data_IF_324091932965
#
_entry.id   IF_324091932965
#
_cell.length_a   1.000
_cell.length_b   1.000
_cell.length_c   1.000
_cell.angle_alpha   90.00
_cell.angle_beta   90.00
_cell.angle_gamma   90.00
#
_symmetry.space_group_name_H-M   'P 1'
#
loop_
_entity.id
_entity.type
_entity.pdbx_description
1 polymer ?
#
# COMPACT_ATOMS: atom_id res chain seq x y z
N UNK A 1 46.47 43.94 -22.72
CA UNK A 1 46.63 42.64 -23.16
C UNK A 1 46.25 41.43 -22.22
N UNK A 2 45.14 40.78 -22.73
CA UNK A 2 43.78 40.47 -22.12
C UNK A 2 43.64 39.31 -21.46
N UNK A 3 42.92 38.76 -20.56
CA UNK A 3 42.95 37.84 -19.54
C UNK A 3 42.25 36.54 -19.94
N UNK A 4 42.71 35.82 -19.88
CA UNK A 4 41.82 34.68 -20.13
C UNK A 4 40.78 33.78 -19.06
N UNK A 5 39.88 33.97 -19.30
CA UNK A 5 38.21 32.99 -18.34
C UNK A 5 37.74 32.16 -19.08
N UNK A 6 38.37 31.14 -18.47
CA UNK A 6 37.39 29.93 -19.07
C UNK A 6 35.95 30.16 -18.82
N UNK A 7 35.04 30.09 -19.55
CA UNK A 7 33.46 30.37 -19.16
C UNK A 7 33.31 28.73 -18.99
N UNK A 8 33.13 28.16 -18.23
CA UNK A 8 32.34 26.55 -18.39
C UNK A 8 30.76 27.16 -17.78
N UNK A 9 30.37 26.72 -19.89
CA UNK A 9 28.68 26.94 -19.76
C UNK A 9 28.17 25.71 -19.44
N UNK A 10 27.54 26.63 -18.30
CA UNK A 10 26.57 25.71 -17.43
C UNK A 10 25.34 24.98 -18.74
N UNK A 11 25.45 24.02 -18.37
CA UNK A 11 24.31 22.94 -19.01
C UNK A 11 22.85 23.08 -18.03
N UNK A 12 22.22 24.04 -18.21
CA UNK A 12 20.89 24.34 -17.81
C UNK A 12 20.14 22.83 -18.29
N UNK A 13 20.16 21.59 -17.87
CA UNK A 13 18.97 20.95 -17.96
C UNK A 13 17.54 21.14 -17.54
N UNK A 14 17.53 21.86 -18.56
CA UNK A 14 15.36 22.23 -18.24
C UNK A 14 14.99 21.16 -18.27
N UNK A 15 14.73 20.28 -16.99
CA UNK A 15 14.06 19.01 -16.90
C UNK A 15 12.76 19.98 -17.12
N UNK A 16 11.49 19.44 -18.48
CA UNK A 16 10.82 19.87 -18.62
C UNK A 16 9.58 19.32 -17.97
N UNK A 17 9.07 19.65 -17.05
CA UNK A 17 8.27 19.44 -16.08
C UNK A 17 7.13 19.74 -17.68
N UNK A 18 5.59 19.27 -17.39
CA UNK A 18 4.72 18.63 -18.75
C UNK A 18 4.64 18.28 -19.26
N UNK A 19 4.75 16.42 -19.22
CA UNK A 19 3.21 15.54 -19.94
C UNK A 19 3.09 14.36 -19.96
N UNK A 20 2.38 13.85 -18.55
CA UNK A 20 1.91 12.55 -18.56
C UNK A 20 0.62 12.12 -17.67
N UNK A 21 -0.40 12.82 -18.43
CA UNK A 21 -1.52 12.44 -18.10
C UNK A 21 -1.94 10.89 -18.88
N UNK A 22 -1.95 9.72 -18.28
CA UNK A 22 -1.50 8.45 -18.71
C UNK A 22 -1.92 7.58 -18.05
N UNK A 23 -3.31 7.20 -17.98
CA UNK A 23 -4.27 5.30 -17.57
C UNK A 23 -3.19 4.81 -16.47
N UNK A 24 -3.76 4.95 -14.97
CA UNK A 24 -3.20 4.40 -14.57
C UNK A 24 -3.03 3.13 -14.16
N UNK A 25 -4.06 2.57 -14.47
CA UNK A 25 -5.07 1.30 -14.99
C UNK A 25 -4.23 0.38 -15.69
N UNK A 26 -3.44 1.04 -16.80
CA UNK A 26 -2.51 0.42 -17.45
C UNK A 26 -1.27 -0.06 -16.89
N UNK A 27 -0.46 0.77 -15.90
CA UNK A 27 0.74 0.90 -15.18
C UNK A 27 0.19 -0.37 -14.38
N UNK A 28 -0.65 -0.68 -13.62
CA UNK A 28 -0.93 -1.64 -12.82
C UNK A 28 -1.36 -3.07 -13.50
N UNK A 29 -1.22 -3.14 -14.93
CA UNK A 29 -1.68 -3.94 -15.56
C UNK A 29 -0.17 -4.32 -15.90
N UNK A 30 0.79 -4.05 -16.15
CA UNK A 30 2.03 -3.58 -16.31
C UNK A 30 2.57 -4.72 -14.75
N UNK A 31 2.26 -4.24 -14.01
CA UNK A 31 2.97 -4.73 -12.80
C UNK A 31 2.67 -6.25 -12.19
N UNK A 32 1.15 -6.61 -12.99
CA UNK A 32 0.54 -7.87 -12.80
C UNK A 32 1.42 -8.46 -13.81
N UNK A 33 1.47 -8.16 -15.22
CA UNK A 33 2.00 -9.42 -16.23
C UNK A 33 3.66 -9.60 -15.42
N UNK A 34 4.13 -8.89 -15.28
CA UNK A 34 5.21 -8.81 -14.71
C UNK A 34 5.43 -10.07 -13.08
N UNK A 35 4.91 -10.14 -12.49
CA UNK A 35 4.14 -10.59 -11.57
C UNK A 35 3.62 -12.17 -12.03
N UNK A 36 2.62 -11.93 -12.68
CA UNK A 36 2.30 -13.10 -13.06
C UNK A 36 3.35 -14.17 -14.01
N UNK A 37 4.07 -13.50 -14.76
CA UNK A 37 5.31 -14.28 -15.29
C UNK A 37 6.28 -15.04 -14.39
N UNK A 38 6.65 -14.36 -13.28
CA UNK A 38 7.61 -14.55 -12.16
C UNK A 38 6.75 -15.88 -11.73
N UNK A 39 5.70 -15.89 -11.19
CA UNK A 39 5.12 -16.91 -10.95
C UNK A 39 4.33 -18.06 -11.66
N UNK A 40 4.96 -17.71 -13.60
CA UNK A 40 4.42 -18.73 -13.97
C UNK A 40 5.46 -19.77 -14.27
N UNK A 41 6.59 -18.95 -14.14
CA UNK A 41 8.18 -19.61 -14.66
C UNK A 41 8.45 -20.29 -13.01
N UNK A 42 7.91 -20.29 -12.37
CA UNK A 42 8.56 -20.81 -10.78
C UNK A 42 7.43 -22.34 -10.70
N UNK A 43 5.90 -22.40 -11.56
CA UNK A 43 4.94 -23.17 -12.10
C UNK A 43 5.46 -24.13 -12.58
N UNK A 44 6.47 -23.68 -13.56
CA UNK A 44 6.73 -24.78 -14.47
C UNK A 44 7.84 -25.79 -14.50
N UNK A 45 8.32 -25.58 -13.25
CA UNK A 45 9.48 -26.45 -12.53
C UNK A 45 9.07 -27.60 -11.82
N UNK A 46 7.51 -27.97 -11.77
CA UNK A 46 6.96 -28.83 -10.78
C UNK A 46 6.14 -30.00 -11.37
N UNK A 47 6.06 -31.19 -11.65
CA UNK A 47 5.62 -32.07 -11.77
C UNK A 47 4.93 -32.35 -12.82
N UNK A 48 4.99 -33.08 -14.00
CA UNK A 48 3.80 -33.53 -15.58
C UNK A 48 3.17 -34.98 -15.14
N UNK A 49 2.16 -34.72 -15.23
CA UNK A 49 0.95 -36.21 -15.11
C UNK A 49 0.55 -35.75 -16.24
N UNK A 50 1.08 -36.78 -17.55
CA UNK A 50 0.21 -36.78 -18.55
C UNK A 50 -1.16 -37.19 -18.55
N UNK A 51 -2.21 -36.88 -19.15
CA UNK A 51 -3.51 -37.63 -19.32
C UNK A 51 -4.33 -37.10 -20.78
N UNK A 52 -4.99 -37.83 -21.24
CA UNK A 52 -4.96 -38.19 -22.49
C UNK A 52 -5.68 -37.28 -23.78
N UNK A 53 -5.55 -37.58 -25.13
CA UNK A 53 -6.04 -36.74 -26.06
C UNK A 53 -7.08 -37.71 -26.47
N UNK A 54 -8.03 -36.06 -26.78
CA UNK A 54 -9.48 -36.08 -27.50
C UNK A 54 -9.45 -35.57 -29.04
N UNK A 55 -9.43 -36.55 -30.32
CA UNK A 55 -9.67 -36.04 -31.34
C UNK A 55 -11.24 -35.93 -31.28
N UNK A 56 -11.36 -35.02 -32.36
CA UNK A 56 -12.16 -34.44 -33.06
C UNK A 56 -12.84 -33.10 -33.58
N UNK A 57 -12.65 -32.41 -34.64
CA UNK A 57 -12.72 -31.65 -35.12
C UNK A 57 -13.96 -31.72 -35.87
N UNK A 58 -15.14 -30.58 -35.62
CA UNK A 58 -16.65 -30.41 -36.60
C UNK A 58 -16.67 -28.81 -36.78
N UNK A 59 -16.25 -28.31 -37.36
CA UNK A 59 -16.16 -27.12 -38.49
C UNK A 59 -17.91 -26.67 -38.42
N UNK A 60 -18.06 -25.13 -37.77
CA UNK A 60 -19.28 -24.71 -37.66
C UNK A 60 -19.35 -22.99 -38.32
N UNK A 61 -19.80 -22.79 -39.26
CA UNK A 61 -19.56 -21.47 -39.62
C UNK A 61 -20.09 -20.13 -38.67
N UNK A 62 -19.07 -19.24 -38.57
CA UNK A 62 -19.32 -18.11 -38.20
C UNK A 62 -20.09 -17.06 -38.82
N UNK A 63 -21.41 -16.33 -38.60
CA UNK A 63 -21.95 -15.36 -39.35
C UNK A 63 -20.78 -14.19 -38.62
N UNK A 64 -20.57 -13.24 -39.49
CA UNK A 64 -19.76 -11.72 -38.79
C UNK A 64 -20.84 -11.03 -38.51
N UNK A 65 -20.49 -11.09 -37.44
CA UNK A 65 -21.79 -9.20 -36.82
C UNK A 65 -20.54 -8.37 -36.23
N UNK A 66 -20.71 -7.30 -37.28
CA UNK A 66 -19.87 -6.25 -37.73
C UNK A 66 -20.25 -5.33 -36.48
N UNK A 67 -20.18 -5.66 -35.18
CA UNK A 67 -20.84 -4.67 -33.92
C UNK A 67 -20.07 -4.70 -32.83
N UNK A 68 -18.83 -4.36 -32.68
CA UNK A 68 -17.77 -4.30 -32.10
C UNK A 68 -19.01 -3.26 -30.45
N UNK A 69 -18.97 -3.40 -29.53
CA UNK A 69 -19.66 -2.72 -28.74
C UNK A 69 -18.18 -1.81 -28.54
N UNK A 70 -18.67 -0.48 -28.42
CA UNK A 70 -17.62 0.72 -27.92
C UNK A 70 -17.63 0.16 -26.65
N UNK A 71 -16.32 0.62 -25.94
CA UNK A 71 -15.70 0.55 -24.83
C UNK A 71 -16.41 1.40 -24.27
N UNK A 72 -17.52 1.11 -23.47
CA UNK A 72 -17.82 1.95 -22.54
C UNK A 72 -17.17 1.72 -21.66
N UNK A 73 -16.15 3.22 -21.10
CA UNK A 73 -15.56 3.64 -19.76
C UNK A 73 -17.22 3.49 -18.78
N UNK A 74 -16.84 2.89 -17.65
CA UNK A 74 -18.12 2.83 -17.01
C UNK A 74 -17.53 4.09 -16.07
N UNK A 75 -19.46 5.07 -15.82
CA UNK A 75 -19.11 6.18 -14.68
C UNK A 75 -18.97 5.52 -13.66
N UNK A 76 -17.91 6.54 -13.17
CA UNK A 76 -17.29 5.79 -11.81
C UNK A 76 -18.12 6.15 -10.64
N UNK A 77 -19.26 6.00 -10.32
CA UNK A 77 -20.05 5.29 -9.09
C UNK A 77 -20.48 4.11 -9.64
N UNK A 78 -20.72 3.29 -8.47
CA UNK A 78 -21.54 2.29 -8.08
C UNK A 78 -20.63 1.24 -7.40
N UNK A 79 -20.89 -0.21 -7.40
CA UNK A 79 -20.28 -1.22 -6.65
C UNK A 79 -19.22 -1.70 -7.31
N UNK A 80 -17.90 -1.92 -6.75
CA UNK A 80 -17.16 -2.10 -7.64
C UNK A 80 -16.88 -3.37 -8.11
N UNK A 81 -16.46 -3.77 -9.04
CA UNK A 81 -15.95 -4.70 -9.91
C UNK A 81 -15.59 -5.94 -9.04
N UNK A 82 -15.38 -7.48 -9.24
CA UNK A 82 -14.40 -8.04 -8.19
C UNK A 82 -13.01 -8.13 -8.58
N UNK A 83 -12.55 -7.98 -9.72
CA UNK A 83 -11.40 -7.12 -10.32
C UNK A 83 -10.70 -6.19 -9.36
N UNK A 84 -11.43 -4.80 -9.32
CA UNK A 84 -10.69 -3.88 -8.64
C UNK A 84 -11.18 -4.28 -6.96
N UNK A 85 -11.73 -5.12 -6.76
CA UNK A 85 -12.10 -5.23 -5.29
C UNK A 85 -10.97 -5.91 -5.07
N UNK A 86 -10.51 -6.88 -5.78
CA UNK A 86 -8.69 -7.92 -5.49
C UNK A 86 -7.92 -6.73 -5.22
N UNK A 87 -7.71 -5.71 -6.22
CA UNK A 87 -6.82 -4.64 -6.45
C UNK A 87 -7.34 -3.99 -4.99
N UNK A 88 -8.10 -3.49 -4.46
CA UNK A 88 -7.65 -2.99 -3.39
C UNK A 88 -7.56 -3.91 -1.80
N UNK A 89 -7.78 -5.27 -2.25
CA UNK A 89 -7.54 -6.06 -1.29
C UNK A 89 -5.96 -6.43 -1.08
N UNK A 90 -5.57 -6.43 -2.09
CA UNK A 90 -3.84 -6.22 -2.52
C UNK A 90 -3.34 -5.16 -1.56
N UNK A 91 -3.98 -4.32 -2.53
CA UNK A 91 -3.54 -2.55 -1.34
C UNK A 91 -3.26 -2.61 -0.34
N UNK A 92 -4.42 -3.03 0.15
CA UNK A 92 -4.88 -2.79 1.82
C UNK A 92 -3.58 -4.11 2.70
N UNK A 93 -3.61 -5.14 1.95
CA UNK A 93 -2.09 -6.38 2.35
C UNK A 93 -1.22 -5.89 1.93
N UNK A 94 -0.62 -4.85 1.46
CA UNK A 94 0.55 -4.43 1.69
C UNK A 94 1.34 -4.14 3.08
N UNK A 95 2.47 -4.06 2.85
CA UNK A 95 3.00 -3.89 4.50
C UNK A 95 3.11 -2.16 4.77
N UNK A 96 3.20 -1.46 3.75
CA UNK A 96 2.89 -0.35 3.74
C UNK A 96 1.49 0.40 3.88
N UNK A 97 0.66 -0.42 3.82
CA UNK A 97 -0.67 0.14 3.88
C UNK A 97 -1.61 -0.90 5.47
N UNK A 98 -1.02 -1.89 5.56
CA UNK A 98 -2.07 -2.52 6.47
C UNK A 98 -1.92 -2.29 7.71
N UNK A 99 -1.22 -1.62 8.16
CA UNK A 99 -0.87 -0.73 9.68
C UNK A 99 -2.17 0.73 9.99
N UNK A 100 -2.33 0.99 8.95
CA UNK A 100 -3.54 1.56 9.21
C UNK A 100 -5.25 0.89 9.27
N UNK A 101 -5.04 -0.61 9.41
CA UNK A 101 -6.03 -1.53 9.54
C UNK A 101 -6.16 -1.52 10.66
N UNK A 102 -5.20 -1.72 11.95
CA UNK A 102 -4.82 -1.69 12.96
C UNK A 102 -5.73 -1.28 13.92
N UNK A 103 -5.89 -0.14 13.58
CA UNK A 103 -6.61 0.83 14.59
C UNK A 103 -7.77 1.97 14.23
N UNK A 104 -8.67 1.82 14.83
CA UNK A 104 -10.03 2.61 14.20
C UNK A 104 -10.26 4.68 14.80
N UNK A 105 -10.59 5.06 13.09
CA UNK A 105 -10.41 6.24 13.08
C UNK A 105 -11.80 6.67 12.30
N UNK A 106 -12.37 7.75 13.00
CA UNK A 106 -13.29 8.65 12.05
C UNK A 106 -12.36 9.72 11.12
N UNK A 107 -11.37 10.38 11.32
CA UNK A 107 -10.32 10.96 10.70
C UNK A 107 -9.06 10.42 10.84
N UNK A 108 -8.35 10.02 9.62
CA UNK A 108 -7.04 9.48 9.69
C UNK A 108 -6.57 10.39 10.63
N UNK A 109 -6.13 11.67 11.23
CA UNK A 109 -5.23 12.37 11.60
C UNK A 109 -5.74 11.70 13.27
N UNK A 110 -6.17 10.80 13.38
CA UNK A 110 -6.65 10.23 14.68
C UNK A 110 -5.97 8.66 14.82
N UNK A 111 -5.42 8.34 13.54
CA UNK A 111 -4.90 6.98 13.57
C UNK A 111 -3.46 7.26 14.54
N UNK A 112 -2.64 5.37 14.81
CA UNK A 112 -2.02 5.64 15.78
C UNK A 112 -0.78 5.54 15.29
N UNK A 113 0.00 6.12 15.16
CA UNK A 113 1.45 6.32 14.59
C UNK A 113 2.05 4.89 15.08
N UNK A 114 1.71 4.36 16.25
CA UNK A 114 2.64 3.22 16.57
C UNK A 114 2.28 2.01 15.65
N UNK A 115 1.05 1.99 15.52
CA UNK A 115 0.39 0.86 14.73
C UNK A 115 0.70 0.69 13.11
N UNK A 116 0.98 2.55 12.43
CA UNK A 116 0.62 2.47 10.96
C UNK A 116 2.33 2.13 10.95
N UNK A 117 3.34 2.68 11.62
CA UNK A 117 4.68 2.33 11.57
C UNK A 117 5.11 1.07 12.22
N UNK A 118 4.40 0.25 12.64
CA UNK A 118 5.09 -0.71 13.90
C UNK A 118 5.77 -2.04 12.61
N UNK A 119 5.17 -2.32 11.49
CA UNK A 119 6.67 -2.86 10.39
C UNK A 119 6.85 -2.14 9.90
N UNK A 120 7.07 -0.48 9.90
CA UNK A 120 8.30 0.23 9.49
C UNK A 120 7.79 0.40 8.26
N UNK A 121 6.51 0.43 8.00
CA UNK A 121 5.73 1.15 6.88
C UNK A 121 6.01 0.30 5.53
N UNK A 122 6.99 -0.15 5.28
CA UNK A 122 7.63 -0.54 3.93
C UNK A 122 8.33 -0.20 3.32
N UNK A 123 9.01 1.31 4.14
CA UNK A 123 10.02 2.64 4.17
C UNK A 123 11.47 1.44 4.28
N UNK A 124 12.93 2.28 3.17
CA UNK A 124 13.76 1.65 3.51
C UNK A 124 14.42 2.28 4.93
N UNK A 125 15.42 0.84 5.70
CA UNK A 125 15.60 1.39 7.00
C UNK A 125 16.98 1.36 6.82
N UNK A 126 18.03 2.64 7.49
CA UNK A 126 19.70 2.85 7.52
C UNK A 126 19.67 1.71 8.10
N UNK A 127 21.10 1.00 8.27
CA UNK A 127 21.56 0.33 8.67
C UNK A 127 21.46 0.80 10.30
N UNK A 128 22.01 -0.60 11.10
CA UNK A 128 22.05 0.02 12.56
C UNK A 128 23.34 0.01 13.24
N UNK A 129 23.98 1.46 13.31
CA UNK A 129 25.79 1.98 13.39
C UNK A 129 25.25 1.43 14.86
N UNK A 130 26.85 1.54 15.49
CA UNK A 130 27.32 1.25 16.60
C UNK A 130 27.09 2.04 17.15
N UNK A 131 27.37 3.83 16.80
CA UNK A 131 26.58 4.78 17.48
C UNK A 131 25.52 5.60 17.69
N UNK A 132 24.62 4.74 16.64
CA UNK A 132 23.36 4.66 16.54
C UNK A 132 22.39 3.52 17.71
N UNK A 133 23.43 2.63 18.14
CA UNK A 133 22.12 1.41 19.07
C UNK A 133 22.87 2.52 20.23
N UNK A 134 24.08 2.83 20.66
CA UNK A 134 24.76 2.93 22.34
C UNK A 134 23.57 4.21 22.28
N UNK A 135 23.35 5.12 20.94
CA UNK A 135 22.83 6.66 21.43
C UNK A 135 21.10 6.16 21.88
N UNK A 136 20.46 4.87 21.32
CA UNK A 136 18.91 4.39 21.78
C UNK A 136 19.48 3.45 22.86
N UNK A 137 20.03 2.74 23.14
CA UNK A 137 20.28 2.12 24.28
C UNK A 137 20.63 2.80 25.50
N UNK A 138 21.41 4.01 25.24
CA UNK A 138 21.47 5.27 26.46
C UNK A 138 20.18 5.94 26.77
N UNK A 139 18.88 5.54 26.27
CA UNK A 139 17.37 6.44 26.26
C UNK A 139 16.31 5.08 26.70
N UNK A 140 16.61 4.17 25.75
CA UNK A 140 15.60 3.39 25.59
C UNK A 140 15.67 1.65 26.33
N UNK A 141 17.11 1.52 27.03
CA UNK A 141 17.72 0.53 27.63
C UNK A 141 18.10 -0.62 25.99
N UNK A 142 18.89 -1.74 26.80
CA UNK A 142 19.47 -2.89 25.68
C UNK A 142 18.22 -3.39 24.48
N UNK A 143 18.98 -3.44 23.41
CA UNK A 143 18.50 -4.18 22.27
C UNK A 143 18.60 -5.41 22.31
N UNK A 144 17.06 -5.97 22.31
CA UNK A 144 17.52 -8.07 22.50
C UNK A 144 16.45 -7.95 21.17
N UNK A 145 15.64 -7.14 20.39
CA UNK A 145 15.09 -7.90 19.08
C UNK A 145 15.44 -6.98 18.14
N UNK A 146 14.52 -7.08 16.89
CA UNK A 146 14.61 -6.00 15.88
C UNK A 146 13.76 -4.76 15.88
N UNK A 147 14.95 -3.78 15.37
CA UNK A 147 14.09 -2.35 15.23
C UNK A 147 14.40 -2.01 14.50
N UNK A 148 13.03 -0.72 14.27
CA UNK A 148 12.44 -0.16 13.42
C UNK A 148 13.30 1.14 13.40
N UNK A 149 13.74 1.61 12.29
CA UNK A 149 14.24 3.02 11.97
C UNK A 149 13.99 3.84 11.24
N UNK A 150 13.49 5.17 11.25
CA UNK A 150 12.86 6.27 10.39
C UNK A 150 12.93 7.51 11.02
N UNK A 151 13.77 8.64 9.68
CA UNK A 151 13.89 10.10 9.70
C UNK A 151 12.52 10.26 9.79
N UNK A 152 12.00 11.72 10.70
CA UNK A 152 11.26 12.58 10.67
C UNK A 152 10.33 12.50 9.10
N UNK A 153 11.53 12.97 8.30
CA UNK A 153 11.61 12.93 6.33
C UNK A 153 10.45 12.03 6.18
N UNK A 154 10.86 11.00 6.50
CA UNK A 154 10.59 9.76 5.78
C UNK A 154 8.96 9.34 6.49
N UNK A 155 8.99 9.34 7.54
CA UNK A 155 7.60 9.36 7.90
C UNK A 155 6.65 10.68 7.60
N UNK A 156 6.92 11.69 7.18
CA UNK A 156 5.89 12.53 6.73
C UNK A 156 5.71 13.09 5.14
N UNK A 157 6.82 12.46 4.56
CA UNK A 157 6.81 12.16 3.08
C UNK A 157 5.46 11.06 3.10
N UNK A 158 6.11 9.62 4.01
CA UNK A 158 4.81 8.53 3.85
C UNK A 158 3.16 9.17 4.72
N UNK A 159 2.77 9.51 5.26
CA UNK A 159 1.75 10.24 5.74
C UNK A 159 1.06 10.60 4.82
N UNK A 160 2.06 12.02 4.03
CA UNK A 160 1.25 12.71 3.27
C UNK A 160 1.15 12.14 1.73
N UNK A 161 2.00 10.99 1.53
CA UNK A 161 1.33 10.09 0.20
C UNK A 161 0.25 9.70 0.74
N UNK A 162 0.11 8.64 1.65
CA UNK A 162 -0.86 7.56 2.22
C UNK A 162 -2.29 8.66 2.89
N UNK A 163 -1.98 9.93 3.54
CA UNK A 163 -3.43 10.31 4.12
C UNK A 163 -3.53 11.95 3.32
N UNK A 164 -2.58 12.31 2.71
CA UNK A 164 -2.67 13.98 2.46
C UNK A 164 -2.21 15.31 3.60
N UNK A 165 -1.73 14.29 4.95
CA UNK A 165 -1.33 15.46 5.90
C UNK A 165 -0.22 14.83 6.07
N UNK A 166 0.67 16.02 6.84
CA UNK A 166 2.19 15.50 7.20
C UNK A 166 2.19 15.07 8.95
N UNK A 167 3.14 14.89 9.23
CA UNK A 167 3.25 14.36 10.42
C UNK A 167 3.29 15.01 11.37
N UNK A 168 3.12 16.42 11.65
CA UNK A 168 3.07 17.22 12.52
C UNK A 168 1.03 17.45 12.61
N UNK A 169 0.80 16.97 12.03
CA UNK A 169 -0.87 16.87 11.74
C UNK A 169 -1.61 15.51 12.76
N UNK A 170 -0.85 15.17 13.23
CA UNK A 170 -0.64 13.56 14.11
C UNK A 170 0.07 13.53 15.47
N UNK A 171 -0.20 12.52 16.31
CA UNK A 171 0.22 12.50 17.45
C UNK A 171 1.52 11.76 17.29
N UNK A 172 2.63 12.04 17.78
CA UNK A 172 3.79 11.31 17.34
C UNK A 172 4.05 9.81 18.03
N UNK A 173 4.60 8.38 17.68
CA UNK A 173 4.57 7.51 17.85
C UNK A 173 4.91 7.31 19.67
N UNK A 174 3.82 7.03 20.33
CA UNK A 174 4.45 7.19 21.82
C UNK A 174 4.92 6.26 22.38
N UNK A 175 5.70 4.57 21.86
CA UNK A 175 6.49 3.89 22.24
C UNK A 175 7.83 4.18 21.65
N UNK A 176 8.19 4.94 20.49
CA UNK A 176 9.09 5.33 19.94
C UNK A 176 9.93 6.57 20.97
N UNK A 177 11.37 5.90 20.45
CA UNK A 177 12.71 6.28 20.81
C UNK A 177 12.46 7.81 20.16
N UNK A 178 12.65 9.31 20.32
CA UNK A 178 13.62 10.11 19.01
C UNK A 178 14.51 10.16 19.41
N UNK A 179 15.39 10.03 18.72
CA UNK A 179 17.36 10.44 18.72
C UNK A 179 17.47 11.44 17.64
N UNK A 180 17.32 12.62 18.72
CA UNK A 180 17.22 14.40 18.32
C UNK A 180 18.34 14.45 17.48
N UNK A 181 19.82 14.21 17.77
CA UNK A 181 21.32 14.14 16.92
C UNK A 181 21.01 13.66 15.57
N UNK A 182 20.25 12.82 15.30
CA UNK A 182 20.47 11.93 13.57
C UNK A 182 19.16 12.24 12.91
N UNK A 183 18.36 12.66 14.12
CA UNK A 183 16.50 12.54 13.50
C UNK A 183 15.97 11.33 13.09
N UNK A 184 16.33 10.79 14.20
CA UNK A 184 15.99 9.11 13.88
C UNK A 184 14.99 8.56 14.83
N UNK A 185 13.31 8.30 15.01
CA UNK A 185 12.67 7.66 15.49
C UNK A 185 12.95 6.45 15.24
N UNK A 186 12.88 5.76 16.77
CA UNK A 186 13.33 4.58 16.66
C UNK A 186 12.65 3.46 17.62
N UNK A 187 12.10 2.35 17.30
CA UNK A 187 11.74 1.61 18.72
C UNK A 187 12.09 0.01 17.93
N UNK A 188 12.24 -0.86 19.12
CA UNK A 188 12.35 -2.52 19.51
C UNK A 188 11.28 -3.19 19.10
N UNK A 189 10.54 -4.25 18.57
CA UNK A 189 10.00 -5.32 18.64
C UNK A 189 10.29 -6.65 18.11
N UNK A 190 9.78 -7.58 18.70
CA UNK A 190 10.07 -9.11 18.19
C UNK A 190 8.93 -9.54 17.52
N UNK A 191 7.70 -9.04 17.18
CA UNK A 191 6.53 -9.97 16.46
C UNK A 191 6.42 -8.74 15.18
N UNK A 192 5.16 -9.05 14.28
CA UNK A 192 4.47 -8.41 13.49
C UNK A 192 2.66 -8.21 14.37
N UNK A 193 2.10 -6.92 13.57
CA UNK A 193 1.04 -6.88 13.85
C UNK A 193 -0.04 -6.54 12.62
N UNK A 194 0.85 -7.41 11.74
CA UNK A 194 0.01 -7.30 10.44
C UNK A 194 -1.16 -8.67 10.26
N UNK A 195 -2.14 -7.87 9.55
CA UNK A 195 -2.86 -9.29 9.61
C UNK A 195 -4.09 -9.23 8.05
N UNK A 196 -4.33 -10.47 7.60
CA UNK A 196 -4.51 -10.83 5.95
C UNK A 196 -6.20 -10.13 6.01
N UNK A 197 -6.95 -9.46 5.20
CA UNK A 197 -7.79 -8.24 4.93
C UNK A 197 -8.46 -8.99 3.95
N UNK A 198 -9.69 -9.50 4.14
CA UNK A 198 -10.40 -10.16 2.50
C UNK A 198 -11.34 -8.61 2.59
N UNK A 199 -11.38 -8.50 1.01
CA UNK A 199 -12.17 -7.47 1.08
C UNK A 199 -14.17 -8.14 0.65
N UNK A 200 -14.63 -7.75 0.76
CA UNK A 200 -16.27 -8.54 0.85
C UNK A 200 -17.04 -7.74 -0.22
N UNK A 201 -17.22 -6.33 -0.48
CA UNK A 201 -17.76 -5.64 -1.36
C UNK A 201 -16.72 -4.13 -0.98
N UNK A 202 -17.22 -3.31 -2.55
CA UNK A 202 -16.65 -1.88 -2.39
C UNK A 202 -17.85 -1.04 -2.69
N UNK A 203 -18.03 0.23 -2.34
CA UNK A 203 -18.93 1.07 -3.53
C UNK A 203 -17.63 2.49 -3.72
N UNK A 204 -18.04 3.03 -4.71
CA UNK A 204 -17.08 4.35 -5.39
C UNK A 204 -17.92 5.38 -5.06
N UNK A 205 -17.83 6.48 -4.95
CA UNK A 205 -19.29 7.57 -5.11
C UNK A 205 -18.60 8.63 -5.89
N UNK A 206 -19.08 9.60 -6.41
CA UNK A 206 -18.72 10.61 -7.57
C UNK A 206 -17.16 11.40 -6.98
N UNK A 207 -17.74 12.02 -6.12
CA UNK A 207 -16.66 12.50 -5.04
C UNK A 207 -15.52 12.00 -5.04
N UNK A 208 -15.12 10.65 -5.45
CA UNK A 208 -13.91 9.91 -5.38
C UNK A 208 -13.34 9.48 -4.03
N UNK A 209 -14.85 8.78 -3.16
CA UNK A 209 -14.50 8.45 -1.89
C UNK A 209 -14.66 6.75 -2.95
N UNK A 210 -14.36 5.85 -1.71
CA UNK A 210 -14.11 4.33 -1.84
C UNK A 210 -14.35 3.77 -0.97
N UNK A 211 -15.71 3.16 0.16
CA UNK A 211 -15.86 2.69 1.04
C UNK A 211 -16.00 0.79 0.68
N UNK A 212 -15.05 0.25 1.18
CA UNK A 212 -14.88 -1.14 1.34
C UNK A 212 -15.19 -1.87 2.33
N UNK A 213 -16.13 -2.76 2.62
CA UNK A 213 -16.26 -3.95 3.55
C UNK A 213 -15.55 -4.95 3.63
N UNK A 214 -14.88 -5.05 4.44
CA UNK A 214 -13.64 -6.13 4.84
C UNK A 214 -13.42 -6.88 5.90
N UNK A 215 -13.20 -7.94 6.25
CA UNK A 215 -12.94 -8.87 7.04
C UNK A 215 -11.53 -8.98 7.78
N UNK A 216 -11.25 -9.65 8.66
CA UNK A 216 -9.90 -10.30 8.98
C UNK A 216 -10.27 -11.79 9.86
N UNK A 217 -9.80 -12.38 8.86
CA UNK A 217 -10.16 -13.89 9.36
C UNK A 217 -9.70 -14.56 10.79
N UNK A 218 -10.49 -14.85 11.68
CA UNK A 218 -10.41 -15.31 12.62
C UNK A 218 -9.18 -16.57 12.63
N UNK A 219 -8.54 -16.41 13.84
CA UNK A 219 -7.10 -17.46 13.54
C UNK A 219 -7.70 -18.42 14.43
N UNK A 220 -6.96 -20.08 14.35
CA UNK A 220 -7.87 -21.01 14.68
C UNK A 220 -9.34 -21.16 14.97
N UNK A 221 -9.19 -22.76 15.73
CA UNK A 221 -10.66 -23.11 15.46
C UNK A 221 -11.94 -22.43 16.49
N UNK A 222 -12.65 -21.82 16.21
CA UNK A 222 -14.17 -21.12 16.49
C UNK A 222 -13.58 -19.67 16.58
N UNK A 223 -12.63 -18.81 16.23
CA UNK A 223 -12.32 -17.35 16.03
C UNK A 223 -13.21 -17.11 15.24
N UNK A 224 -13.84 -16.00 15.39
CA UNK A 224 -14.87 -14.96 14.57
C UNK A 224 -13.72 -13.88 13.97
N UNK A 225 -14.40 -13.74 12.83
CA UNK A 225 -13.89 -13.00 11.56
C UNK A 225 -14.10 -11.26 12.69
N UNK A 226 -12.90 -10.34 11.86
CA UNK A 226 -13.34 -9.04 12.43
C UNK A 226 -13.50 -8.44 11.49
N UNK A 227 -14.83 -7.66 11.38
CA UNK A 227 -15.13 -6.74 10.65
C UNK A 227 -14.81 -5.16 10.37
N UNK A 228 -14.46 -4.54 9.39
CA UNK A 228 -13.89 -3.29 8.91
C UNK A 228 -14.28 -2.82 8.17
N UNK A 229 -14.57 -1.25 8.33
CA UNK A 229 -15.26 -0.24 6.99
C UNK A 229 -14.32 0.30 6.93
N UNK A 230 -13.77 0.47 5.75
CA UNK A 230 -12.50 0.71 5.37
C UNK A 230 -12.84 2.25 4.22
N UNK A 231 -12.59 3.67 4.56
CA UNK A 231 -12.83 4.52 3.42
C UNK A 231 -11.47 5.31 2.65
N UNK A 232 -11.27 5.45 1.94
CA UNK A 232 -10.18 5.82 1.02
C UNK A 232 -10.76 6.85 -0.24
N UNK A 233 -9.87 8.05 -0.44
CA UNK A 233 -10.03 9.10 -0.89
C UNK A 233 -9.39 8.63 -2.52
N UNK A 234 -9.84 8.73 -3.83
CA UNK A 234 -9.03 8.62 -4.94
C UNK A 234 -8.53 9.68 -5.56
N UNK A 235 -7.42 10.10 -5.60
CA UNK A 235 -6.52 11.19 -6.06
C UNK A 235 -5.46 10.80 -7.24
N UNK A 236 -5.35 11.69 -7.98
CA UNK A 236 -4.11 11.56 -8.86
C UNK A 236 -3.02 10.48 -8.98
N UNK A 237 -2.40 9.95 -7.55
CA UNK A 237 -1.30 9.53 -7.41
C UNK A 237 -1.30 8.06 -6.78
N UNK A 238 -2.93 8.00 -6.72
CA UNK A 238 -3.47 6.58 -6.24
C UNK A 238 -4.51 6.84 -4.82
N UNK A 239 -4.51 6.28 -4.08
CA UNK A 239 -5.58 6.30 -2.70
C UNK A 239 -4.71 6.84 -1.14
N UNK A 240 -5.51 7.45 -0.68
CA UNK A 240 -5.54 7.81 0.87
C UNK A 240 -6.46 7.80 1.93
N UNK A 241 -5.96 7.10 2.86
CA UNK A 241 -6.82 6.67 3.96
C UNK A 241 -7.46 7.61 4.36
N UNK A 242 -8.81 7.81 5.00
CA UNK A 242 -9.92 8.50 5.45
C UNK A 242 -10.42 8.03 6.96
N UNK A 243 -10.53 6.82 6.82
CA UNK A 243 -11.39 6.40 7.79
C UNK A 243 -11.16 4.99 8.13
N UNK A 244 -11.45 4.36 9.17
CA UNK A 244 -11.22 3.06 9.47
C UNK A 244 -11.90 2.68 10.70
N UNK A 245 -12.77 1.38 10.65
CA UNK A 245 -14.33 1.62 11.27
C UNK A 245 -13.93 -0.10 11.86
N UNK A 246 -14.07 -0.66 12.88
CA UNK A 246 -14.11 -1.71 13.12
C UNK A 246 -15.40 -1.83 12.79
N UNK A 247 -16.27 -2.40 12.77
CA UNK A 247 -18.22 -3.19 13.05
C UNK A 247 -17.89 -4.09 14.00
N UNK A 248 -17.29 -3.59 15.48
CA UNK A 248 -17.67 -4.19 16.61
C UNK A 248 -19.13 -3.92 17.00
N UNK A 249 -19.71 -5.32 17.56
CA UNK A 249 -21.13 -5.41 17.36
C UNK A 249 -21.80 -4.39 18.54
N UNK A 250 -22.42 -3.35 17.51
CA UNK A 250 -23.78 -2.27 18.51
C UNK A 250 -24.46 -3.47 19.06
N UNK A 251 -23.90 -4.54 20.18
CA UNK A 251 -24.58 -5.34 21.47
C UNK A 251 -24.21 -4.77 22.85
N UNK A 252 -24.59 -3.86 23.48
CA UNK A 252 -24.75 -3.68 24.69
C UNK A 252 -25.46 -2.00 25.28
N UNK A 253 -26.97 -1.95 25.62
CA UNK A 253 -27.23 -0.96 26.48
C UNK A 253 -28.21 -2.10 27.07
#
# INVERSE_FOLDING_TARGET
>A
MKKKWLILGTVCLALSVCAGCGDWVARMKENWEMAASEAFSQAETETWQEMPSADSITEGTIPVDDTLPAETVPETEGTLLPEELAVFESFLNDVANNGFLCCTYEDVRQADLNEILYNGAGLEQQPLTDELRQAYEAQAGEIFTDTIRLTTAQIDGFLLEKTGYGFSDFQPPSWWTYLEEYDIWMTQHGDTNMSGVVCDSGLRSADGMVTLSCHIPGFGDGASDSALTVTLRETENGYQFVKNESAENTLSE
#
